data_IF_742825839124
#
_entry.id   IF_742825839124
#
_cell.length_a   1.000
_cell.length_b   1.000
_cell.length_c   1.000
_cell.angle_alpha   90.00
_cell.angle_beta   90.00
_cell.angle_gamma   90.00
#
_symmetry.space_group_name_H-M   'P 1'
#
loop_
_entity.id
_entity.type
_entity.pdbx_description
1 polymer ?
#
# COMPACT_ATOMS: atom_id res chain seq x y z
N UNK A 1 20.18 -17.00 50.96
CA UNK A 1 20.10 -17.06 49.59
C UNK A 1 21.50 -16.40 49.56
N UNK A 2 22.77 -16.90 48.42
CA UNK A 2 23.66 -15.83 48.59
C UNK A 2 23.22 -14.88 47.55
N UNK A 3 23.71 -13.45 48.39
CA UNK A 3 23.24 -12.10 47.49
C UNK A 3 24.50 -12.17 46.41
N UNK A 4 24.22 -12.35 45.23
CA UNK A 4 25.51 -11.67 44.34
C UNK A 4 25.93 -10.56 44.23
N UNK A 5 26.75 -10.04 44.62
CA UNK A 5 27.97 -9.26 44.94
C UNK A 5 27.75 -8.57 43.30
N UNK A 6 27.50 -7.73 42.69
CA UNK A 6 28.19 -7.60 41.45
C UNK A 6 28.40 -6.43 41.79
N UNK A 7 29.81 -6.34 41.78
CA UNK A 7 31.09 -5.89 41.48
C UNK A 7 31.02 -4.55 40.29
N UNK A 8 31.35 -3.16 40.68
CA UNK A 8 31.27 -1.97 40.26
C UNK A 8 31.72 -2.13 38.57
N UNK A 9 32.04 -2.53 38.73
CA UNK A 9 32.49 -2.98 36.71
C UNK A 9 31.72 -3.34 36.12
N UNK A 10 31.13 -4.83 36.77
CA UNK A 10 30.05 -5.26 36.24
C UNK A 10 28.71 -4.58 35.86
N UNK A 11 28.54 -3.51 36.78
CA UNK A 11 27.12 -2.65 36.99
C UNK A 11 27.32 -1.59 35.75
N UNK A 12 28.93 -1.29 35.74
CA UNK A 12 29.27 -0.40 34.20
C UNK A 12 28.77 -1.38 33.08
N UNK A 13 29.32 -2.13 33.56
CA UNK A 13 29.17 -3.17 31.68
C UNK A 13 27.75 -3.46 31.63
N UNK A 14 26.62 -3.71 32.59
CA UNK A 14 25.29 -3.79 32.87
C UNK A 14 24.37 -2.48 32.15
N UNK A 15 25.17 -1.25 32.64
CA UNK A 15 24.24 -0.12 31.99
C UNK A 15 25.02 0.41 30.47
N UNK A 16 26.11 0.27 30.55
CA UNK A 16 26.64 0.13 28.40
C UNK A 16 25.48 -0.73 27.98
N UNK A 17 25.65 -2.10 28.41
CA UNK A 17 24.22 -2.98 27.70
C UNK A 17 23.23 -2.46 27.40
N UNK A 18 22.55 -1.93 28.37
CA UNK A 18 21.16 -1.38 28.16
C UNK A 18 20.96 -0.31 27.57
N UNK A 19 22.27 0.71 27.42
CA UNK A 19 21.93 2.09 26.75
C UNK A 19 22.00 1.37 25.60
N UNK A 20 23.34 0.97 24.90
CA UNK A 20 23.09 -0.16 23.92
C UNK A 20 22.30 -0.70 22.84
N UNK A 21 21.44 -1.35 23.92
CA UNK A 21 19.96 -2.47 23.42
C UNK A 21 18.86 -0.86 23.29
N UNK A 22 18.66 -0.01 23.94
CA UNK A 22 17.84 1.19 23.80
C UNK A 22 17.63 1.72 22.73
N UNK A 23 18.83 1.88 22.38
CA UNK A 23 19.54 2.51 20.88
C UNK A 23 19.38 1.95 19.72
N UNK A 24 19.71 0.09 20.18
CA UNK A 24 19.54 -0.34 18.76
C UNK A 24 18.10 -0.64 18.58
N UNK A 25 17.26 -0.73 20.03
CA UNK A 25 15.30 -1.00 19.44
C UNK A 25 14.94 0.39 18.83
N UNK A 26 15.67 1.71 19.15
CA UNK A 26 15.28 2.83 18.98
C UNK A 26 15.48 2.83 17.16
N UNK A 27 16.29 2.66 16.94
CA UNK A 27 17.06 2.67 15.31
C UNK A 27 15.99 0.90 14.62
N UNK A 28 15.96 0.28 14.73
CA UNK A 28 14.75 -0.92 14.58
C UNK A 28 13.37 -0.36 14.81
N UNK A 29 12.71 0.35 15.63
CA UNK A 29 11.73 1.09 15.35
C UNK A 29 11.44 1.96 14.31
N UNK A 30 12.33 3.06 13.95
CA UNK A 30 12.36 4.16 13.15
C UNK A 30 13.03 3.25 11.49
N UNK A 31 13.24 2.37 11.55
CA UNK A 31 13.20 1.36 10.50
C UNK A 31 11.78 0.90 9.78
N UNK A 32 11.39 0.60 11.12
CA UNK A 32 9.59 0.04 10.54
C UNK A 32 9.04 1.43 10.41
N UNK A 33 9.24 1.91 11.06
CA UNK A 33 7.90 3.55 10.50
C UNK A 33 8.24 4.21 9.43
N UNK A 34 9.88 3.52 8.78
CA UNK A 34 10.33 4.33 7.20
C UNK A 34 9.43 3.57 6.72
N UNK A 35 9.84 2.13 6.61
CA UNK A 35 9.29 1.29 6.11
C UNK A 35 7.37 1.32 5.97
N UNK A 36 7.20 1.56 7.04
CA UNK A 36 5.28 1.16 6.90
C UNK A 36 4.76 2.47 6.66
N UNK A 37 5.52 3.54 7.14
CA UNK A 37 5.29 5.24 6.26
C UNK A 37 5.19 5.37 4.45
N UNK A 38 6.58 4.32 3.96
CA UNK A 38 6.98 4.20 2.60
C UNK A 38 5.88 3.38 2.27
N UNK A 39 5.42 2.57 2.51
CA UNK A 39 4.36 1.47 2.10
C UNK A 39 2.81 2.33 2.00
N UNK A 40 2.23 2.80 3.14
CA UNK A 40 1.64 3.92 3.02
C UNK A 40 1.30 5.03 2.84
N UNK A 41 2.58 5.89 2.35
CA UNK A 41 2.60 6.85 0.95
C UNK A 41 2.72 6.27 -0.15
N UNK A 42 2.75 4.90 -0.49
CA UNK A 42 2.98 4.34 -1.88
C UNK A 42 1.33 4.86 -2.71
N UNK A 43 1.27 5.81 -3.54
CA UNK A 43 0.41 6.05 -3.83
C UNK A 43 0.11 5.33 -5.44
N UNK A 44 1.65 5.15 -6.21
CA UNK A 44 1.73 4.52 -7.44
C UNK A 44 1.30 2.90 -7.37
N UNK A 45 0.62 2.25 -8.00
CA UNK A 45 0.44 1.03 -7.96
C UNK A 45 0.63 0.13 -9.27
N UNK A 46 0.95 -0.99 -9.54
CA UNK A 46 0.99 -1.05 -10.86
C UNK A 46 -0.67 -2.21 -11.00
N UNK A 47 -1.30 -2.61 -12.43
CA UNK A 47 -1.98 -2.69 -12.47
C UNK A 47 -2.43 -4.42 -11.79
N UNK A 48 -1.21 -4.91 -11.33
CA UNK A 48 -1.79 -6.14 -10.64
C UNK A 48 -1.80 -6.23 -9.53
N UNK A 49 -1.24 -5.11 -8.85
CA UNK A 49 -1.57 -4.47 -7.87
C UNK A 49 -2.99 -4.35 -7.77
N UNK A 50 -3.17 -3.21 -8.46
CA UNK A 50 -4.89 -2.89 -8.61
C UNK A 50 -6.14 -3.58 -8.79
N UNK A 51 -5.78 -5.08 -9.48
CA UNK A 51 -6.52 -6.02 -9.91
C UNK A 51 -6.61 -6.75 -8.17
N UNK A 52 -5.68 -7.47 -7.65
CA UNK A 52 -5.62 -7.83 -6.34
C UNK A 52 -6.33 -7.62 -5.46
N UNK A 53 -6.32 -5.69 -5.35
CA UNK A 53 -6.99 -5.05 -4.86
C UNK A 53 -8.48 -4.82 -4.49
N UNK A 54 -8.81 -4.62 -5.99
CA UNK A 54 -10.19 -4.94 -6.45
C UNK A 54 -10.42 -6.29 -6.62
N UNK A 55 -10.07 -7.20 -6.26
CA UNK A 55 -10.48 -8.80 -6.53
C UNK A 55 -11.11 -9.07 -7.90
N UNK A 56 -10.74 -8.55 -9.05
CA UNK A 56 -10.97 -8.76 -10.79
C UNK A 56 -9.53 -8.75 -10.96
N UNK A 57 -9.51 -9.30 -12.41
CA UNK A 57 -8.72 -9.33 -13.51
C UNK A 57 -8.12 -8.53 -13.74
N UNK A 58 -6.76 -8.48 -14.24
CA UNK A 58 -5.53 -7.62 -14.69
C UNK A 58 -6.12 -7.03 -16.12
N UNK A 59 -6.87 -7.23 -16.94
CA UNK A 59 -7.89 -7.22 -17.85
C UNK A 59 -8.58 -6.24 -17.62
N UNK A 60 -9.67 -6.45 -16.24
CA UNK A 60 -10.43 -5.62 -16.01
C UNK A 60 -10.03 -4.08 -15.16
N UNK A 61 -8.90 -4.41 -14.90
CA UNK A 61 -8.39 -3.08 -14.43
C UNK A 61 -7.72 -2.34 -15.71
N UNK A 62 -7.58 -3.05 -16.66
CA UNK A 62 -6.81 -1.98 -17.83
C UNK A 62 -8.38 -1.47 -18.72
N UNK A 63 -9.17 -2.00 -18.43
CA UNK A 63 -10.35 -1.67 -18.93
C UNK A 63 -10.73 -0.37 -18.48
N UNK A 64 -10.92 -0.10 -16.96
CA UNK A 64 -11.27 0.83 -16.11
C UNK A 64 -10.26 1.84 -16.76
N UNK A 65 -9.18 1.63 -16.71
CA UNK A 65 -8.25 2.92 -16.73
C UNK A 65 -8.31 3.38 -18.12
N UNK A 66 -8.63 2.57 -19.45
CA UNK A 66 -8.42 2.58 -20.46
C UNK A 66 -10.05 4.04 -20.88
N UNK A 67 -10.95 3.04 -20.33
CA UNK A 67 -11.87 3.62 -20.79
C UNK A 67 -12.57 5.41 -19.87
N UNK A 68 -11.67 5.86 -19.16
CA UNK A 68 -11.26 6.62 -18.11
C UNK A 68 -10.14 7.94 -18.75
N UNK A 69 -9.42 7.13 -19.40
CA UNK A 69 -8.51 7.71 -19.70
C UNK A 69 -7.45 8.46 -18.84
N UNK A 70 -7.03 6.73 -17.64
CA UNK A 70 -6.41 7.07 -16.74
C UNK A 70 -4.66 6.70 -17.46
N UNK A 71 -3.28 7.81 -17.45
CA UNK A 71 -2.11 7.66 -18.02
C UNK A 71 -1.42 7.19 -16.82
N UNK A 72 -0.81 6.20 -16.86
CA UNK A 72 0.46 5.76 -16.03
C UNK A 72 1.70 6.75 -15.69
N UNK A 73 1.70 7.46 -14.55
CA UNK A 73 2.19 8.43 -13.74
C UNK A 73 3.61 7.95 -13.97
N UNK A 74 3.96 6.93 -13.77
CA UNK A 74 5.54 6.19 -14.26
C UNK A 74 5.60 4.93 -14.92
N UNK A 75 6.73 4.64 -15.05
CA UNK A 75 7.42 3.65 -15.65
C UNK A 75 8.62 3.06 -14.67
N UNK A 76 8.33 2.07 -14.00
CA UNK A 76 9.27 1.62 -13.16
C UNK A 76 9.72 -0.03 -14.04
N UNK A 77 10.66 0.27 -15.00
CA UNK A 77 11.18 -0.89 -15.48
C UNK A 77 10.39 -1.27 -16.76
N UNK A 78 9.29 -2.26 -16.88
CA UNK A 78 8.31 -2.82 -17.59
C UNK A 78 7.02 -2.42 -16.95
N UNK A 79 7.41 -2.01 -16.05
CA UNK A 79 5.90 -1.85 -14.86
C UNK A 79 5.41 -0.68 -15.29
N UNK A 80 4.10 -0.15 -15.74
CA UNK A 80 3.48 1.40 -15.57
C UNK A 80 2.88 1.08 -13.84
N UNK A 81 3.13 2.14 -13.41
CA UNK A 81 2.64 2.52 -12.35
C UNK A 81 1.29 3.63 -12.57
N UNK A 82 -0.14 3.30 -11.88
CA UNK A 82 -1.05 4.32 -11.77
C UNK A 82 -1.31 4.98 -10.33
N UNK A 83 -2.04 6.19 -10.30
CA UNK A 83 -2.24 6.82 -8.70
C UNK A 83 -3.60 5.95 -8.47
N UNK A 84 -3.37 5.46 -7.29
CA UNK A 84 -4.73 4.86 -6.69
C UNK A 84 -5.65 5.97 -6.81
N UNK A 85 -5.78 7.05 -6.56
CA UNK A 85 -6.64 7.60 -6.50
C UNK A 85 -7.42 7.89 -7.47
N UNK A 86 -6.70 8.00 -8.20
CA UNK A 86 -7.31 8.63 -10.20
C UNK A 86 -7.98 7.13 -10.61
N UNK A 87 -7.16 6.37 -10.01
CA UNK A 87 -7.50 4.62 -10.77
C UNK A 87 -9.16 4.15 -9.78
N UNK A 88 -9.23 4.51 -8.47
CA UNK A 88 -10.53 4.61 -8.02
C UNK A 88 -11.34 5.24 -8.65
N UNK A 89 -11.24 6.02 -9.12
CA UNK A 89 -12.07 7.08 -9.71
C UNK A 89 -12.83 6.50 -11.00
N UNK A 90 -11.54 6.24 -11.76
CA UNK A 90 -11.45 5.54 -13.32
C UNK A 90 -13.15 4.53 -12.68
N UNK A 91 -12.61 3.51 -11.73
CA UNK A 91 -13.62 2.28 -11.39
C UNK A 91 -14.97 2.37 -10.95
N UNK A 92 -15.16 3.87 -10.30
CA UNK A 92 -16.48 4.43 -10.27
C UNK A 92 -17.25 4.67 -11.33
N UNK A 93 -16.42 5.61 -11.83
CA UNK A 93 -16.98 6.27 -13.45
C UNK A 93 -17.27 5.12 -14.59
N UNK A 94 -16.10 3.84 -14.63
CA UNK A 94 -17.05 2.99 -15.56
C UNK A 94 -18.20 2.46 -14.88
N UNK A 95 -18.35 1.87 -13.86
CA UNK A 95 -19.62 1.53 -12.88
C UNK A 95 -20.91 2.20 -13.06
N UNK A 96 -20.62 3.76 -12.89
CA UNK A 96 -21.67 4.56 -12.81
C UNK A 96 -22.45 4.38 -14.61
N UNK A 97 -21.75 4.39 -15.44
CA UNK A 97 -21.92 4.48 -17.14
C UNK A 97 -22.27 3.10 -17.28
N UNK A 98 -21.79 2.07 -16.95
CA UNK A 98 -21.97 0.93 -16.82
C UNK A 98 -23.96 0.43 -16.45
N UNK A 99 -24.00 1.03 -15.24
CA UNK A 99 -25.10 0.92 -14.39
C UNK A 99 -26.23 1.43 -15.86
N UNK A 100 -26.29 3.26 -15.83
CA UNK A 100 -26.84 3.64 -16.32
C UNK A 100 -27.27 3.24 -17.87
N UNK A 101 -26.42 2.54 -18.35
CA UNK A 101 -26.41 1.65 -20.18
C UNK A 101 -27.17 0.96 -19.59
N UNK A 102 -27.12 -0.17 -18.81
CA UNK A 102 -28.27 -1.12 -18.41
C UNK A 102 -29.47 -0.95 -18.17
N UNK A 103 -30.02 0.36 -17.36
CA UNK A 103 -31.06 0.81 -17.07
C UNK A 103 -31.98 1.31 -18.58
N UNK A 104 -30.82 1.92 -19.07
CA UNK A 104 -31.36 2.14 -20.69
C UNK A 104 -32.08 0.88 -21.33
N UNK A 105 -31.11 -0.07 -21.18
CA UNK A 105 -31.37 -1.16 -22.22
C UNK A 105 -32.87 -2.21 -21.77
N UNK A 106 -32.54 -1.80 -20.43
CA UNK A 106 -33.72 -2.47 -19.72
C UNK A 106 -34.86 -2.04 -20.16
N UNK A 107 -35.28 -0.85 -19.97
CA UNK A 107 -35.98 0.05 -20.61
C UNK A 107 -36.67 0.08 -22.00
N UNK A 108 -35.88 0.01 -22.61
CA UNK A 108 -35.80 -0.31 -24.64
C UNK A 108 -36.65 -1.77 -24.34
N UNK A 109 -36.06 -2.91 -23.47
CA UNK A 109 -36.39 -4.10 -23.90
C UNK A 109 -38.38 -4.18 -23.26
N UNK A 110 -38.69 -3.26 -22.44
CA UNK A 110 -40.16 -3.40 -21.80
C UNK A 110 -40.66 -2.82 -22.29
N UNK A 111 -40.69 -1.61 -23.40
CA UNK A 111 -41.62 -1.24 -24.49
C UNK A 111 -41.75 -1.99 -25.95
#
# INVERSE_FOLDING_TARGET
>A
MPTIEVTENEKMIIYGLRAIFAENSKKQLEKVEELYFAKSKQTLFTKKELAEKWGCTVVTVSTYLNASGVEPVDKSGRKFLFDLNQAEEAKRDYTKRTLVKHKLETRARAM
#
